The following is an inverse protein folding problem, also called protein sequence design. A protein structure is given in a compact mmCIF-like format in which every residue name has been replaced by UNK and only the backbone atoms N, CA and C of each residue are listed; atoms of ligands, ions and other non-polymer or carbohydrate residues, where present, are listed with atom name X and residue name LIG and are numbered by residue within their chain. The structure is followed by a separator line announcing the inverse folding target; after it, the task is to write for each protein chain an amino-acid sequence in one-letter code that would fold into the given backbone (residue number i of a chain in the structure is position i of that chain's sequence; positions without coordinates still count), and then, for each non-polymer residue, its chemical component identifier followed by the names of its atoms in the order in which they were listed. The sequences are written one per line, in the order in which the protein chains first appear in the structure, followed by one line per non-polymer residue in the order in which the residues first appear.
data_IF_042715332076
#
_entry.id   IF_042715332076
#
_cell.length_a   1.000
_cell.length_b   1.000
_cell.length_c   1.000
_cell.angle_alpha   90.00
_cell.angle_beta   90.00
_cell.angle_gamma   90.00
#
_symmetry.space_group_name_H-M   'P 1'
#
loop_
_entity.id
_entity.type
_entity.pdbx_description
1 polymer ?
#
# COMPACT_ATOMS: atom_id res chain seq x y z
N UNK A 1 -3.19 8.14 12.42
CA UNK A 1 -2.47 7.62 11.79
C UNK A 1 -0.92 7.51 12.62
N UNK A 2 -0.36 6.18 12.58
CA UNK A 2 0.50 6.41 13.76
C UNK A 2 1.85 7.17 13.21
N UNK A 3 3.02 7.28 14.33
CA UNK A 3 4.17 8.01 13.29
C UNK A 3 5.13 7.10 13.53
N UNK A 4 5.56 6.37 14.12
CA UNK A 4 5.99 4.64 14.59
C UNK A 4 6.25 3.84 13.57
N UNK A 5 7.80 3.65 13.48
CA UNK A 5 8.29 2.33 12.50
C UNK A 5 7.75 1.33 13.18
N UNK A 6 6.59 0.27 12.44
CA UNK A 6 6.39 -1.50 12.81
C UNK A 6 7.64 -1.66 12.82
N UNK A 7 7.63 -2.67 14.09
CA UNK A 7 8.53 -3.74 14.54
C UNK A 7 8.74 -4.75 13.88
N UNK A 8 7.10 -4.83 13.79
CA UNK A 8 6.79 -6.62 13.15
C UNK A 8 6.12 -6.30 12.25
N UNK A 9 5.84 -7.03 11.04
CA UNK A 9 4.51 -7.29 10.19
C UNK A 9 2.81 -7.25 10.99
N UNK A 10 1.88 -6.61 10.46
CA UNK A 10 0.29 -6.45 10.66
C UNK A 10 -0.24 -7.82 10.71
N UNK A 11 -0.36 -8.83 9.54
CA UNK A 11 -0.44 -9.79 9.58
C UNK A 11 0.63 -11.28 10.02
N UNK A 12 -0.09 -12.03 11.08
CA UNK A 12 0.36 -13.41 11.27
C UNK A 12 1.24 -14.28 10.50
N UNK A 13 0.41 -14.23 8.88
CA UNK A 13 1.45 -15.09 8.15
C UNK A 13 2.74 -14.64 7.58
N UNK A 14 3.23 -13.29 7.96
CA UNK A 14 3.94 -12.46 7.45
C UNK A 14 5.29 -12.86 8.55
N UNK A 15 4.80 -12.49 10.17
CA UNK A 15 5.53 -12.45 11.54
C UNK A 15 6.25 -13.95 11.38
N UNK A 16 5.28 -15.16 10.78
CA UNK A 16 6.71 -16.05 11.20
C UNK A 16 7.69 -16.39 10.02
N UNK A 17 7.35 -15.32 9.49
CA UNK A 17 8.71 -15.34 8.28
C UNK A 17 9.93 -14.28 7.98
N UNK A 18 11.00 -14.46 8.51
CA UNK A 18 12.12 -13.52 9.22
C UNK A 18 12.52 -12.63 8.11
N UNK A 19 12.60 -13.31 6.77
CA UNK A 19 12.69 -12.46 5.08
C UNK A 19 11.54 -11.77 4.52
N UNK A 20 10.67 -12.07 4.81
CA UNK A 20 9.50 -11.49 4.56
C UNK A 20 9.02 -10.34 5.77
N UNK A 21 9.32 -10.79 7.35
CA UNK A 21 9.29 -9.55 8.01
C UNK A 21 9.89 -8.34 8.29
N UNK A 22 11.26 -8.94 7.33
CA UNK A 22 12.15 -7.76 7.44
C UNK A 22 11.70 -7.18 6.09
N UNK A 23 11.48 -7.60 4.96
CA UNK A 23 10.89 -6.61 3.84
C UNK A 23 9.49 -5.80 4.33
N UNK A 24 8.35 -6.33 4.82
CA UNK A 24 7.61 -5.73 5.38
C UNK A 24 7.52 -4.28 6.11
N UNK A 25 8.65 -4.58 7.32
CA UNK A 25 8.93 -3.60 7.97
C UNK A 25 9.71 -2.66 7.02
N UNK A 26 10.40 -3.05 6.05
CA UNK A 26 11.13 -1.79 5.37
C UNK A 26 10.14 -0.56 4.61
N UNK A 27 9.37 -1.66 4.03
CA UNK A 27 8.09 -1.20 2.62
C UNK A 27 6.81 -0.44 3.87
N UNK A 28 7.30 -0.77 5.15
CA UNK A 28 6.17 0.42 5.92
C UNK A 28 6.82 1.48 6.27
N UNK A 29 8.41 1.73 6.60
CA UNK A 29 9.41 2.86 6.54
C UNK A 29 9.09 3.59 5.05
N UNK A 30 9.33 2.98 4.06
CA UNK A 30 9.22 3.50 2.78
C UNK A 30 7.75 4.01 2.69
N UNK A 31 6.76 3.65 2.82
CA UNK A 31 5.38 4.32 3.08
C UNK A 31 5.37 5.71 3.82
N UNK A 32 5.87 5.64 5.12
CA UNK A 32 5.90 6.67 5.73
C UNK A 32 6.82 7.75 5.24
N UNK A 33 7.60 7.27 4.57
CA UNK A 33 9.10 8.18 3.91
C UNK A 33 7.90 9.02 2.63
N UNK A 34 7.29 8.45 1.87
CA UNK A 34 6.15 8.93 0.76
C UNK A 34 5.33 9.74 1.31
N UNK A 35 4.51 9.51 2.55
CA UNK A 35 3.50 9.83 3.03
C UNK A 35 3.90 10.87 4.06
N UNK A 36 5.49 11.47 3.85
CA UNK A 36 6.03 12.62 5.02
C UNK A 36 5.68 12.67 6.11
N UNK A 37 5.19 11.36 7.27
CA UNK A 37 5.21 11.04 8.22
C UNK A 37 6.60 10.62 9.13
N UNK A 38 7.74 10.55 7.79
CA UNK A 38 9.20 9.63 8.37
C UNK A 38 10.60 10.86 7.73
N UNK A 39 11.27 10.82 8.55
CA UNK A 39 12.55 11.87 7.80
C UNK A 39 13.04 11.02 6.81
N UNK A 40 12.90 11.42 6.02
CA UNK A 40 13.73 11.17 4.63
C UNK A 40 14.96 12.24 3.57
N UNK A 41 16.46 11.72 3.39
CA UNK A 41 17.05 12.71 2.79
C UNK A 41 16.63 12.68 1.61
N UNK A 42 16.52 14.48 1.30
CA UNK A 42 15.66 14.92 0.21
C UNK A 42 15.98 14.32 -1.27
N UNK A 43 16.77 13.89 -1.13
CA UNK A 43 17.36 13.27 -2.52
C UNK A 43 17.10 12.25 -3.49
N UNK A 44 16.06 11.66 -2.51
CA UNK A 44 15.53 9.66 -2.90
C UNK A 44 14.58 10.13 -3.85
N UNK A 45 14.41 9.68 -5.19
CA UNK A 45 13.42 9.49 -5.75
C UNK A 45 11.94 9.21 -6.05
N UNK A 46 11.01 9.54 -5.83
CA UNK A 46 9.63 8.97 -5.74
C UNK A 46 9.88 7.67 -6.12
N UNK A 47 9.89 7.29 -6.93
CA UNK A 47 10.05 5.84 -7.27
C UNK A 47 10.99 4.81 -6.82
N UNK A 48 11.94 5.43 -6.52
CA UNK A 48 12.54 4.41 -5.37
C UNK A 48 11.73 4.06 -4.41
N UNK A 49 10.88 5.11 -3.41
CA UNK A 49 10.08 4.74 -2.77
C UNK A 49 8.90 3.75 -3.08
N UNK A 50 8.57 3.90 -4.33
CA UNK A 50 7.26 2.76 -4.70
C UNK A 50 8.07 1.94 -5.28
N UNK A 51 9.01 1.56 -5.53
CA UNK A 51 9.58 0.04 -5.98
C UNK A 51 9.66 -0.62 -4.36
N UNK A 52 10.91 0.13 -3.70
CA UNK A 52 10.85 -0.27 -2.21
C UNK A 52 9.57 -0.49 -1.41
N UNK A 53 8.11 -0.36 -1.54
CA UNK A 53 6.82 -0.54 -1.22
C UNK A 53 6.27 -1.80 -1.74
N UNK A 54 6.48 -1.95 -3.48
CA UNK A 54 5.80 -2.76 -3.85
C UNK A 54 6.95 -4.11 -4.33
N UNK A 55 8.08 -3.90 -5.02
CA UNK A 55 8.75 -4.63 -4.98
C UNK A 55 8.47 -6.29 -4.30
N UNK A 56 8.98 -6.34 -3.37
CA UNK A 56 8.66 -7.42 -2.71
C UNK A 56 6.94 -8.22 -3.04
N UNK A 57 5.97 -7.26 -2.94
CA UNK A 57 4.54 -7.84 -2.53
C UNK A 57 4.40 -8.32 -3.97
N UNK A 58 5.22 -7.76 -5.61
CA UNK A 58 5.49 -8.01 -6.70
C UNK A 58 5.88 -9.78 -6.97
N UNK A 59 6.58 -9.95 -5.95
CA UNK A 59 7.53 -11.26 -5.90
C UNK A 59 7.02 -12.38 -5.08
N UNK A 60 5.88 -11.63 -4.00
CA UNK A 60 6.00 -12.67 -2.56
C UNK A 60 3.67 -12.37 -2.80
N UNK A 61 3.55 -13.51 -2.64
CA UNK A 61 1.82 -13.18 -2.33
C UNK A 61 1.68 -12.90 -0.74
N UNK A 62 2.43 -13.60 0.39
CA UNK A 62 2.11 -13.47 1.79
C UNK A 62 2.07 -11.51 1.40
N UNK A 63 3.17 -11.07 0.95
CA UNK A 63 3.31 -9.17 1.09
C UNK A 63 2.04 -8.57 0.54
N UNK A 64 1.54 -9.19 -0.19
CA UNK A 64 0.49 -8.11 -1.02
C UNK A 64 -0.97 -7.83 -0.05
N UNK A 65 -1.47 -8.81 0.86
CA UNK A 65 -2.05 -8.07 1.71
C UNK A 65 -1.24 -7.02 2.48
N UNK A 66 -0.24 -7.56 3.05
CA UNK A 66 0.57 -6.94 4.39
C UNK A 66 0.74 -5.38 3.66
N UNK A 67 1.19 -4.93 2.49
CA UNK A 67 0.94 -4.00 2.06
C UNK A 67 0.09 -2.76 1.82
N UNK A 68 -1.61 -3.86 1.12
CA UNK A 68 -2.54 -2.96 1.32
C UNK A 68 -3.14 -3.10 2.96
N UNK A 69 -3.05 -3.74 3.84
CA UNK A 69 -3.12 -3.29 5.04
C UNK A 69 -2.80 -2.24 5.56
N UNK A 70 -1.21 -2.13 5.60
CA UNK A 70 -0.11 -0.75 5.83
C UNK A 70 -0.99 0.40 5.33
N UNK A 71 -1.23 0.05 4.41
CA UNK A 71 -1.63 1.76 3.74
C UNK A 71 -2.88 1.80 4.32
N UNK A 72 -4.38 1.16 4.41
CA UNK A 72 -5.17 1.24 5.23
C UNK A 72 -4.69 1.89 6.17
N UNK A 73 -4.44 1.09 7.00
CA UNK A 73 -3.66 1.18 8.05
C UNK A 73 -3.27 3.22 8.74
N UNK A 74 -2.60 3.29 7.53
CA UNK A 74 -1.95 4.61 7.30
C UNK A 74 -3.26 5.60 7.03
N UNK A 75 -4.19 5.28 6.36
CA UNK A 75 -5.38 5.92 6.04
C UNK A 75 -6.83 5.99 7.02
N UNK A 76 -6.22 5.17 7.87
CA UNK A 76 -7.34 4.94 8.98
C UNK A 76 -7.30 6.24 10.16
N UNK A 77 -8.16 7.25 10.57
CA UNK A 77 -7.75 8.16 11.56
C UNK A 77 -6.61 9.07 11.19
N UNK A 78 -6.48 9.43 9.83
CA UNK A 78 -5.62 10.12 9.67
C UNK A 78 -5.91 11.48 9.70
N UNK A 79 -5.08 12.79 10.43
CA UNK A 79 -5.92 14.34 10.33
C UNK A 79 -4.39 15.11 9.43
N UNK A 80 -3.44 14.21 9.16
CA UNK A 80 -2.65 15.36 8.68
C UNK A 80 -3.04 15.03 6.96
N UNK A 81 -3.69 16.20 6.34
CA UNK A 81 -3.78 16.43 4.98
C UNK A 81 -2.70 15.94 4.09
N UNK A 82 -1.86 16.41 4.04
CA UNK A 82 -0.56 15.95 3.08
C UNK A 82 -0.57 14.51 2.74
N UNK A 83 -0.21 14.00 4.15
CA UNK A 83 -0.20 12.39 4.62
C UNK A 83 -1.13 11.41 3.96
N UNK A 84 -2.56 11.95 4.59
CA UNK A 84 -3.59 11.53 3.29
C UNK A 84 -3.44 11.33 2.37
N UNK A 85 -3.41 12.86 1.57
CA UNK A 85 -3.86 12.47 0.22
C UNK A 85 -2.40 11.41 -0.54
N UNK A 86 -1.49 11.52 -0.06
CA UNK A 86 0.12 10.55 -0.53
C UNK A 86 -0.67 9.13 0.13
N UNK A 87 -1.36 8.70 0.92
CA UNK A 87 -1.63 7.36 1.24
C UNK A 87 -2.83 6.96 0.19
N UNK A 88 -3.61 7.92 -0.49
CA UNK A 88 -4.74 7.86 -1.53
C UNK A 88 -3.66 7.11 -2.69
N UNK A 89 -2.87 8.24 -2.93
CA UNK A 89 -1.90 7.86 -4.19
C UNK A 89 -1.02 6.57 -4.60
N UNK A 90 -0.70 5.62 -2.98
CA UNK A 90 -0.17 4.63 -2.46
C UNK A 90 -1.32 3.82 -2.87
N UNK A 91 -2.83 3.75 -2.53
CA UNK A 91 -3.52 3.28 -2.35
C UNK A 91 -3.91 2.73 -4.08
N UNK A 92 -4.28 4.10 -5.07
CA UNK A 92 -4.52 3.83 -5.95
C UNK A 92 -3.77 3.00 -6.85
N UNK A 93 -1.82 3.46 -6.98
CA UNK A 93 -0.97 2.59 -7.02
C UNK A 93 -0.75 0.96 -6.97
N UNK A 94 -1.26 0.78 -5.84
CA UNK A 94 -1.51 -0.77 -4.86
C UNK A 94 -2.78 -1.37 -5.80
N UNK A 95 -3.71 -0.80 -5.96
CA UNK A 95 -4.99 -1.21 -6.71
C UNK A 95 -4.85 -1.79 -8.19
N UNK A 96 -4.09 -0.89 -9.20
CA UNK A 96 -3.84 -1.42 -10.23
C UNK A 96 -2.62 -2.38 -10.32
N UNK A 97 -2.08 -2.64 -9.25
CA UNK A 97 -0.87 -3.35 -9.20
C UNK A 97 -1.11 -5.13 -8.83
N UNK A 98 -1.82 -5.22 -8.23
CA UNK A 98 -2.18 -6.31 -7.42
C UNK A 98 -3.70 -6.57 -6.86
N UNK A 99 -4.61 -7.26 -6.84
CA UNK A 99 -5.85 -7.32 -6.26
C UNK A 99 -5.33 -7.98 -4.47
N UNK A 100 -5.83 -7.73 -3.63
CA UNK A 100 -5.36 -8.15 -2.34
C UNK A 100 -6.72 -10.08 -2.57
N UNK A 101 -5.79 -10.47 -1.59
CA UNK A 101 -6.64 -12.08 -1.26
C UNK A 101 -8.05 -12.20 -1.07
N UNK A 102 -8.79 -13.31 -1.62
CA UNK A 102 -10.17 -12.77 -1.08
C UNK A 102 -10.47 -13.12 0.21
N UNK A 103 -10.01 -13.26 1.33
CA UNK A 103 -10.54 -12.76 2.67
C UNK A 103 -9.94 -11.26 2.96
N UNK A 104 -8.94 -10.39 2.29
CA UNK A 104 -9.44 -9.22 2.46
C UNK A 104 -10.16 -8.32 1.87
N UNK A 105 -10.50 -8.67 0.61
CA UNK A 105 -10.83 -8.11 -0.54
C UNK A 105 -12.34 -7.60 0.04
N UNK A 106 -13.32 -7.90 0.69
CA UNK A 106 -14.43 -7.60 0.75
C UNK A 106 -14.03 -6.08 2.17
N UNK A 107 -13.39 -6.51 2.84
CA UNK A 107 -12.88 -5.23 3.92
C UNK A 107 -12.04 -3.72 3.18
N UNK A 108 -11.64 -4.07 1.74
CA UNK A 108 -11.14 -3.46 0.91
C UNK A 108 -11.76 -2.29 0.39
N UNK A 109 -12.62 -3.12 0.36
CA UNK A 109 -14.10 -2.63 -0.91
C UNK A 109 -15.20 -2.04 0.37
N UNK A 110 -15.41 -2.52 1.86
CA UNK A 110 -15.90 -1.45 2.45
C UNK A 110 -15.49 -0.49 2.62
N UNK A 111 -14.05 -0.87 3.27
CA UNK A 111 -12.71 0.78 2.93
C UNK A 111 -13.13 1.71 2.27
N UNK A 112 -13.14 1.79 1.18
CA UNK A 112 -13.26 2.19 -0.53
C UNK A 112 -14.70 3.14 -0.19
N UNK A 113 -15.89 1.98 -0.37
CA UNK A 113 -17.37 2.64 -0.06
C UNK A 113 -17.51 3.80 0.77
N UNK A 114 -16.90 3.35 2.12
CA UNK A 114 -16.95 4.40 3.33
C UNK A 114 -16.14 5.92 2.94
N UNK A 115 -15.12 5.49 2.17
CA UNK A 115 -14.59 7.00 1.91
C UNK A 115 -14.97 7.46 0.57
N UNK A 116 -16.07 7.02 0.29
CA UNK A 116 -16.35 7.40 -1.23
C UNK A 116 -16.71 8.65 -1.84
N UNK A 117 -16.53 9.19 -0.75
CA UNK A 117 -16.26 11.07 -1.34
C UNK A 117 -14.71 11.79 -1.75
N UNK A 118 -13.86 10.69 -1.34
CA UNK A 118 -12.70 10.92 -2.14
C UNK A 118 -12.69 10.71 -3.09
N UNK A 119 -11.95 11.66 -4.05
CA UNK A 119 -11.21 11.41 -5.28
C UNK A 119 -11.16 10.59 -5.85
N UNK A 120 -10.56 10.07 -5.35
CA UNK A 120 -9.35 8.44 -5.96
C UNK A 120 -10.10 7.17 -5.39
N UNK A 121 -11.11 7.05 -4.34
CA UNK A 121 -11.74 5.91 -4.06
C UNK A 121 -12.52 5.27 -4.95
N UNK A 122 -13.17 5.82 -5.76
CA UNK A 122 -13.91 5.05 -7.49
C UNK A 122 -13.24 4.82 -8.10
N UNK A 123 -11.82 5.26 -8.50
CA UNK A 123 -10.75 4.75 -9.46
C UNK A 123 -9.70 3.40 -8.83
N UNK A 124 -9.67 3.55 -7.24
CA UNK A 124 -9.33 2.53 -6.38
C UNK A 124 -10.30 1.16 -6.83
N UNK A 125 -11.89 1.66 -6.67
CA UNK A 125 -12.67 0.57 -6.81
C UNK A 125 -12.72 0.03 -8.15
N UNK A 126 -12.19 0.91 -9.04
CA UNK A 126 -12.75 0.28 -10.70
C UNK A 126 -10.94 -0.62 -10.60
N UNK A 127 -10.01 0.16 -10.67
CA UNK A 127 -8.56 -0.44 -10.99
C UNK A 127 -8.37 -1.84 -9.90
N UNK A 128 -9.14 -2.20 -8.85
CA UNK A 128 -9.52 -3.55 -7.92
C UNK A 128 -10.17 -4.61 -8.75
N UNK A 129 -11.31 -3.71 -9.54
CA UNK A 129 -12.31 -4.97 -9.95
C UNK A 129 -11.42 -5.43 -11.52
N UNK A 130 -10.65 -4.56 -11.82
CA UNK A 130 -10.06 -4.70 -13.54
C UNK A 130 -8.63 -6.05 -12.62
N UNK A 131 -8.09 -5.63 -11.49
CA UNK A 131 -7.22 -6.69 -11.49
C UNK A 131 -7.34 -7.98 -10.76
N UNK A 132 -8.86 -8.35 -10.27
CA UNK A 132 -9.51 -9.22 -10.14
C UNK A 132 -9.54 -9.71 -11.40
N UNK A 133 -9.82 -9.79 -12.71
CA UNK A 133 -10.56 -10.09 -13.90
C UNK A 133 -9.07 -10.42 -14.61
N UNK A 134 -7.95 -9.41 -14.33
CA UNK A 134 -6.73 -9.56 -15.30
C UNK A 134 -5.95 -10.91 -14.33
N UNK A 135 -5.59 -10.79 -12.82
CA UNK A 135 -4.61 -10.69 -11.92
C UNK A 135 -3.56 -9.83 -11.98
N UNK A 136 -2.75 -10.35 -11.12
CA UNK A 136 -1.42 -9.25 -10.60
C UNK A 136 -0.44 -9.13 -11.84
N UNK A 137 -0.28 -7.88 -12.23
CA UNK A 137 0.34 -6.88 -12.78
C UNK A 137 1.74 -8.21 -12.50
N UNK A 138 2.97 -8.27 -14.01
CA UNK A 138 4.08 -8.44 -13.61
C UNK A 138 5.35 -7.49 -13.10
N UNK A 139 5.25 -6.61 -13.58
CA UNK A 139 6.02 -4.88 -13.38
C UNK A 139 5.22 -3.87 -12.58
N UNK A 140 5.75 -3.04 -11.89
CA UNK A 140 5.12 -1.68 -11.55
C UNK A 140 4.68 -0.78 -13.16
N UNK A 141 3.84 -0.03 -12.42
CA UNK A 141 3.63 1.24 -13.43
C UNK A 141 4.29 1.73 -14.27
N UNK A 142 4.04 1.84 -15.41
CA UNK A 142 5.29 2.78 -16.44
C UNK A 142 4.94 4.01 -16.27
N UNK A 143 5.67 5.02 -16.08
CA UNK A 143 5.68 6.32 -15.82
C UNK A 143 4.65 7.51 -16.77
N UNK A 144 3.18 6.80 -17.45
CA UNK A 144 3.00 7.44 -18.30
C UNK A 144 1.28 7.21 -17.95
N UNK A 145 1.03 7.04 -16.18
CA UNK A 145 -0.53 7.02 -15.93
C UNK A 145 -0.53 8.09 -14.47
#
# INVERSE_FOLDING_TARGET
CSREPLKQPLLKKVVNHEELSQEACMAFIAIMKYMGDYPSRRTRAVNDLTDQIFEGALKDEPLKDEIVCQIIKQLTDNHVKYSEEKGWELLWLCTGLFPPSNVLLPHVQRFLQSKKHHPLAGDCMQRLHKALRNGSRKYPPHVAE
#
